data_IF_899231664156
#
_entry.id   IF_899231664156
#
_cell.length_a   1.000
_cell.length_b   1.000
_cell.length_c   1.000
_cell.angle_alpha   90.00
_cell.angle_beta   90.00
_cell.angle_gamma   90.00
#
_symmetry.space_group_name_H-M   'P 1'
#
loop_
_entity.id
_entity.type
_entity.pdbx_description
1 polymer ?
#
# COMPACT_ATOMS: atom_id res chain seq x y z
N UNK A 1 10.86 -11.20 0.33
CA UNK A 1 10.57 -10.33 0.28
C UNK A 1 9.35 -9.62 -0.81
N UNK A 2 8.56 -10.03 -0.88
CA UNK A 2 6.91 -10.24 -1.42
C UNK A 2 6.62 -8.53 -2.61
N UNK A 3 7.10 -8.23 -3.50
CA UNK A 3 6.47 -7.12 -3.74
C UNK A 3 5.18 -6.39 -4.41
N UNK A 4 4.56 -5.78 -3.32
CA UNK A 4 3.27 -5.43 -4.00
C UNK A 4 2.75 -3.91 -4.49
N UNK A 5 1.55 -3.52 -4.98
CA UNK A 5 1.41 -2.43 -5.26
C UNK A 5 -0.38 -2.20 -4.70
N UNK A 6 -0.59 -0.73 -4.12
CA UNK A 6 -1.68 -0.64 -3.67
C UNK A 6 -2.62 0.05 -5.14
N UNK A 7 -3.42 -0.38 -5.49
CA UNK A 7 -4.62 0.77 -6.51
C UNK A 7 -5.68 0.99 -5.85
N UNK A 8 -5.77 2.68 -5.60
CA UNK A 8 -7.08 2.74 -4.78
C UNK A 8 -6.69 3.40 -3.31
N UNK A 9 -6.12 4.48 -3.08
CA UNK A 9 -5.59 5.01 -1.85
C UNK A 9 -6.64 5.19 -0.63
N UNK A 10 -7.78 4.89 -0.80
CA UNK A 10 -8.98 5.40 -0.20
C UNK A 10 -8.95 4.81 1.47
N UNK A 11 -10.42 4.42 1.69
CA UNK A 11 -10.96 4.16 3.31
C UNK A 11 -10.21 2.78 3.52
N UNK A 12 -9.79 1.64 2.30
CA UNK A 12 -9.57 0.21 2.62
C UNK A 12 -7.60 0.71 2.38
N UNK A 13 -7.31 1.38 1.36
CA UNK A 13 -5.63 1.32 1.00
C UNK A 13 -5.00 1.44 1.81
N UNK A 14 -5.31 2.86 3.14
CA UNK A 14 -4.66 3.40 3.63
C UNK A 14 -3.75 2.31 5.16
N UNK A 15 -5.34 1.85 5.61
CA UNK A 15 -5.05 0.60 6.67
C UNK A 15 -4.39 -0.23 5.94
N UNK A 16 -4.50 -0.70 4.74
CA UNK A 16 -3.77 -1.46 4.54
C UNK A 16 -2.59 -1.40 4.32
N UNK A 17 -2.13 -0.51 3.59
CA UNK A 17 -0.43 0.07 3.66
C UNK A 17 0.42 0.26 4.91
N UNK A 18 -0.33 0.17 6.20
CA UNK A 18 -0.29 0.22 7.47
C UNK A 18 -0.27 -1.22 8.04
N UNK A 19 -1.00 -1.92 7.65
CA UNK A 19 -0.45 -3.38 7.97
C UNK A 19 0.63 -4.15 7.26
N UNK A 20 0.67 -3.64 6.38
CA UNK A 20 1.46 -4.27 5.15
C UNK A 20 3.10 -3.54 5.55
N UNK A 21 3.36 -2.38 5.96
CA UNK A 21 4.29 -1.79 6.14
C UNK A 21 4.57 -2.42 7.60
N UNK A 22 4.06 -3.07 8.80
CA UNK A 22 4.44 -3.77 9.70
C UNK A 22 4.85 -5.43 9.38
N UNK A 23 5.03 -5.80 8.15
CA UNK A 23 5.12 -7.17 7.67
C UNK A 23 6.66 -7.01 6.90
N UNK A 24 7.95 -7.52 7.23
CA UNK A 24 8.98 -7.73 7.25
C UNK A 24 8.69 -8.48 5.78
N UNK A 25 7.90 -9.71 5.45
CA UNK A 25 7.73 -10.43 4.35
C UNK A 25 7.46 -9.71 3.37
N UNK A 26 6.94 -8.38 3.62
CA UNK A 26 5.78 -7.53 2.58
C UNK A 26 6.41 -5.96 1.86
N UNK A 27 7.09 -5.64 1.12
CA UNK A 27 6.99 -4.67 0.27
C UNK A 27 6.25 -3.46 -0.80
N UNK A 28 5.42 -2.76 -0.33
CA UNK A 28 4.25 -1.81 -0.82
C UNK A 28 5.52 -1.18 -1.51
N UNK A 29 6.14 -1.26 -3.12
CA UNK A 29 6.39 -0.60 -4.16
C UNK A 29 5.63 0.30 -5.06
N UNK A 30 4.70 0.44 -4.82
CA UNK A 30 3.99 2.12 -5.51
C UNK A 30 2.73 1.68 -5.49
N UNK A 31 1.94 3.10 -4.83
CA UNK A 31 0.74 3.76 -4.96
C UNK A 31 0.12 4.16 -6.32
N UNK A 32 -1.14 3.65 -6.53
CA UNK A 32 -2.51 4.29 -7.37
C UNK A 32 -3.21 5.22 -6.87
N UNK A 33 -3.62 6.37 -6.91
CA UNK A 33 -4.74 7.17 -6.75
C UNK A 33 -5.35 8.39 -7.91
N UNK A 34 -6.60 8.55 -7.05
CA UNK A 34 -6.69 9.92 -8.50
C UNK A 34 -6.17 11.43 -8.20
N UNK A 35 -5.62 11.34 -7.12
CA UNK A 35 -5.45 12.55 -6.42
C UNK A 35 -3.92 12.29 -6.33
N UNK A 36 -3.31 13.71 -6.51
CA UNK A 36 -1.54 13.94 -5.96
C UNK A 36 -1.71 13.82 -4.72
N UNK A 37 -0.98 13.47 -3.53
CA UNK A 37 -0.22 13.24 -2.65
C UNK A 37 -0.07 14.40 -1.42
#
# INVERSE_FOLDING_TARGET
MIKIAINGFGRIGRPSFKIAFEKDDLSVVAINDLTDI
#
